data_IF_358869312660
#
_entry.id   IF_358869312660
#
_cell.length_a   1.000
_cell.length_b   1.000
_cell.length_c   1.000
_cell.angle_alpha   90.00
_cell.angle_beta   90.00
_cell.angle_gamma   90.00
#
_symmetry.space_group_name_H-M   'P 1'
#
loop_
_entity.id
_entity.type
_entity.pdbx_description
1 polymer ?
#
# COMPACT_ATOMS: atom_id res chain seq x y z
N UNK A 1 -30.86 12.43 -10.74
CA UNK A 1 -29.67 13.01 -9.47
C UNK A 1 -28.25 12.17 -10.70
N UNK A 2 -27.22 13.02 -10.81
CA UNK A 2 -25.91 12.56 -11.65
C UNK A 2 -25.38 11.97 -10.30
N UNK A 3 -24.06 11.34 -11.11
CA UNK A 3 -23.30 10.77 -10.32
C UNK A 3 -22.62 11.85 -9.30
N UNK A 4 -22.65 13.17 -9.83
CA UNK A 4 -21.35 14.43 -9.15
C UNK A 4 -22.23 14.51 -7.63
N UNK A 5 -24.27 14.30 -8.34
CA UNK A 5 -24.74 14.81 -6.62
C UNK A 5 -24.60 14.09 -5.72
N UNK A 6 -24.77 12.30 -6.39
CA UNK A 6 -24.67 11.49 -5.52
C UNK A 6 -23.30 11.08 -4.67
N UNK A 7 -22.47 11.83 -4.92
CA UNK A 7 -21.20 11.80 -4.81
C UNK A 7 -20.83 12.77 -3.14
N UNK A 8 -21.15 14.07 -3.94
CA UNK A 8 -21.76 15.45 -3.18
C UNK A 8 -22.43 15.37 -1.91
N UNK A 9 -23.67 14.35 -2.26
CA UNK A 9 -24.51 14.19 -0.57
C UNK A 9 -24.01 13.22 -0.01
N UNK A 10 -23.09 12.31 -0.40
CA UNK A 10 -22.50 10.99 0.19
C UNK A 10 -21.56 11.73 1.11
N UNK A 11 -20.62 12.72 0.33
CA UNK A 11 -19.25 13.58 1.41
C UNK A 11 -20.31 14.26 2.87
N UNK A 12 -21.37 15.02 1.91
CA UNK A 12 -21.80 15.71 2.83
C UNK A 12 -22.43 15.16 4.07
N UNK A 13 -23.24 13.77 4.07
CA UNK A 13 -23.71 12.90 4.61
C UNK A 13 -22.40 12.40 5.96
N UNK A 14 -21.16 12.13 5.15
CA UNK A 14 -19.94 10.87 6.15
C UNK A 14 -18.54 12.20 6.48
N UNK A 15 -19.07 13.75 6.01
CA UNK A 15 -17.67 14.67 6.67
C UNK A 15 -17.23 14.09 7.59
N UNK A 16 -16.19 14.25 7.60
CA UNK A 16 -15.22 13.50 9.36
C UNK A 16 -15.14 15.14 10.23
N UNK A 17 -15.62 14.90 10.63
CA UNK A 17 -15.07 16.49 11.88
C UNK A 17 -14.10 16.42 11.92
N UNK A 18 -13.80 17.97 12.71
CA UNK A 18 -12.12 18.55 13.32
C UNK A 18 -11.50 17.73 14.04
N UNK A 19 -12.60 16.79 15.34
CA UNK A 19 -11.60 16.16 15.90
C UNK A 19 -11.29 14.54 15.08
N UNK A 20 -12.32 14.21 14.38
CA UNK A 20 -11.78 13.02 13.88
C UNK A 20 -10.26 12.74 13.01
N UNK A 21 -10.33 13.72 11.87
CA UNK A 21 -9.06 14.32 11.80
C UNK A 21 -7.81 14.55 12.59
N UNK A 22 -7.84 15.65 13.28
CA UNK A 22 -6.87 15.36 14.31
C UNK A 22 -6.30 14.20 15.09
N UNK A 23 -7.50 12.99 15.42
CA UNK A 23 -7.10 11.67 15.90
C UNK A 23 -6.50 10.87 14.89
N UNK A 24 -7.03 10.88 13.63
CA UNK A 24 -6.54 9.96 12.51
C UNK A 24 -5.06 10.38 12.18
N UNK A 25 -4.58 11.88 12.24
CA UNK A 25 -3.78 12.13 11.72
C UNK A 25 -2.25 11.68 13.13
N UNK A 26 -3.18 11.77 14.40
CA UNK A 26 -1.76 11.48 15.28
C UNK A 26 -1.77 10.00 14.95
N UNK A 27 -2.32 9.15 14.09
CA UNK A 27 -2.12 7.61 14.45
C UNK A 27 -1.90 7.08 13.05
N UNK A 28 -1.19 8.38 12.23
CA UNK A 28 -0.79 7.77 10.82
C UNK A 28 0.06 7.29 10.87
N UNK A 29 1.09 7.93 12.02
CA UNK A 29 2.51 7.17 11.96
C UNK A 29 2.19 6.00 12.23
N UNK A 30 1.83 5.23 13.15
CA UNK A 30 1.55 3.68 13.76
C UNK A 30 1.28 3.06 13.02
N UNK A 31 0.12 3.53 11.98
CA UNK A 31 -0.71 2.91 10.96
C UNK A 31 0.71 2.60 9.51
N UNK A 32 1.64 3.18 9.45
CA UNK A 32 2.81 3.54 8.86
C UNK A 32 3.32 2.40 8.96
N UNK A 33 3.70 2.17 10.57
CA UNK A 33 4.82 1.15 10.83
C UNK A 33 4.22 -0.12 10.89
N UNK A 34 3.16 -0.31 11.30
CA UNK A 34 2.13 -1.14 11.64
C UNK A 34 2.06 -2.46 10.11
N UNK A 35 1.96 -1.43 9.32
CA UNK A 35 1.71 -1.49 8.02
C UNK A 35 2.86 -1.78 7.36
N UNK A 36 3.68 -1.41 7.07
CA UNK A 36 5.02 -1.67 7.08
C UNK A 36 5.52 -3.11 7.99
N UNK A 37 5.49 -3.17 9.22
CA UNK A 37 5.86 -4.62 9.37
C UNK A 37 5.01 -5.76 8.97
N UNK A 38 3.53 -5.65 8.63
CA UNK A 38 2.93 -6.32 8.62
C UNK A 38 3.14 -7.09 6.39
N UNK A 39 3.66 -6.18 6.08
CA UNK A 39 3.75 -6.46 4.71
C UNK A 39 5.24 -6.50 4.40
N UNK A 40 5.70 -6.35 5.07
CA UNK A 40 7.68 -7.33 5.28
C UNK A 40 7.25 -8.84 5.54
N UNK A 41 6.60 -9.00 6.88
CA UNK A 41 5.83 -10.05 7.25
C UNK A 41 5.05 -10.95 6.13
N UNK A 42 4.69 -10.22 5.16
CA UNK A 42 3.72 -11.01 3.82
C UNK A 42 4.71 -11.43 2.99
N UNK A 43 5.60 -10.74 2.86
CA UNK A 43 7.05 -10.23 1.47
C UNK A 43 7.47 -11.68 2.40
N UNK A 44 8.29 -11.88 3.00
CA UNK A 44 8.87 -12.69 3.85
C UNK A 44 8.43 -14.30 3.94
N UNK A 45 6.94 -14.86 4.33
CA UNK A 45 6.04 -15.72 4.25
C UNK A 45 5.75 -16.74 2.91
N UNK A 46 5.14 -15.25 1.96
CA UNK A 46 4.65 -15.59 0.26
C UNK A 46 5.54 -15.67 -0.57
N UNK A 47 7.00 -15.07 0.27
CA UNK A 47 8.28 -15.34 -1.01
C UNK A 47 7.72 -14.41 -2.19
N UNK A 48 6.89 -13.14 -2.16
CA UNK A 48 6.51 -12.33 -3.12
C UNK A 48 7.07 -12.11 -3.96
N UNK A 49 7.66 -12.48 -5.23
CA UNK A 49 8.64 -12.14 -6.48
C UNK A 49 8.47 -10.67 -6.63
N UNK A 50 7.80 -9.84 -6.80
CA UNK A 50 7.59 -8.99 -7.65
C UNK A 50 8.17 -7.83 -6.17
N UNK A 51 8.34 -8.52 -5.13
CA UNK A 51 9.13 -7.47 -4.07
C UNK A 51 10.20 -8.00 -3.84
N UNK A 52 10.60 -9.27 -3.40
CA UNK A 52 11.56 -9.99 -3.17
C UNK A 52 12.97 -9.84 -4.37
N UNK A 53 12.27 -9.64 -5.52
CA UNK A 53 13.50 -9.60 -6.76
C UNK A 53 14.02 -8.50 -6.45
N UNK A 54 13.86 -7.68 -6.23
CA UNK A 54 14.46 -6.01 -6.01
C UNK A 54 15.45 -5.97 -4.74
N UNK A 55 15.39 -7.45 -4.09
CA UNK A 55 15.94 -6.99 -2.49
C UNK A 55 17.37 -7.55 -3.01
N UNK A 56 18.61 -7.09 -3.00
CA UNK A 56 19.85 -7.56 -3.90
C UNK A 56 20.53 -9.24 -3.15
N UNK A 57 20.09 -9.12 -1.93
CA UNK A 57 20.56 -10.70 -1.12
C UNK A 57 19.30 -11.63 -1.81
N UNK A 58 17.97 -11.61 -2.27
CA UNK A 58 17.62 -12.52 -2.47
C UNK A 58 17.64 -12.80 -3.98
N UNK A 59 18.24 -12.11 -4.71
CA UNK A 59 18.63 -12.50 -6.46
C UNK A 59 19.22 -13.60 -6.56
N UNK A 60 19.76 -14.80 -5.96
CA UNK A 60 19.64 -16.13 -6.04
C UNK A 60 18.13 -17.09 -6.03
N UNK A 61 17.38 -16.48 -5.53
CA UNK A 61 16.29 -16.79 -5.28
C UNK A 61 15.46 -16.71 -6.28
N UNK A 62 15.23 -15.69 -7.08
CA UNK A 62 14.76 -15.28 -8.03
C UNK A 62 15.78 -15.04 -8.83
N UNK A 63 16.11 -16.04 -9.84
CA UNK A 63 17.25 -15.55 -11.18
C UNK A 63 16.43 -14.64 -12.18
N UNK A 64 16.90 -13.24 -12.14
CA UNK A 64 16.58 -12.18 -12.93
C UNK A 64 16.82 -13.38 -14.70
N UNK A 65 15.98 -12.84 -15.60
CA UNK A 65 16.18 -13.30 -16.87
C UNK A 65 16.46 -12.37 -17.67
N UNK A 66 18.05 -12.82 -17.09
CA UNK A 66 19.25 -11.82 -18.33
C UNK A 66 18.75 -11.26 -19.60
N UNK A 67 18.78 -10.11 -19.96
CA UNK A 67 18.52 -9.64 -21.19
C UNK A 67 17.55 -10.33 -22.15
N UNK A 68 16.15 -9.93 -22.19
CA UNK A 68 15.03 -10.10 -23.36
C UNK A 68 15.93 -8.82 -23.86
N UNK A 69 17.04 -9.17 -25.11
CA UNK A 69 17.31 -8.85 -26.90
C UNK A 69 15.96 -8.96 -27.02
N UNK A 70 15.25 -8.01 -27.16
CA UNK A 70 14.01 -7.79 -28.55
C UNK A 70 14.57 -7.87 -29.64
N UNK A 71 13.87 -9.11 -29.93
CA UNK A 71 13.78 -9.61 -31.20
C UNK A 71 12.69 -8.98 -31.98
#
# INVERSE_FOLDING_TARGET
>A
MGLKDKMLYFYCRHRPSKSNVQIATAFMPSAGYFGAAALLTLVYYTDWKVIAGYIPLYNTKFPKPEGKEAK
#
